data_IF_250445762452
#
_entry.id   IF_250445762452
#
_cell.length_a   1.000
_cell.length_b   1.000
_cell.length_c   1.000
_cell.angle_alpha   90.00
_cell.angle_beta   90.00
_cell.angle_gamma   90.00
#
_symmetry.space_group_name_H-M   'P 1'
#
loop_
_entity.id
_entity.type
_entity.pdbx_description
1 polymer ?
#
# COMPACT_ATOMS: atom_id res chain seq x y z
N UNK A 1 -23.63 17.18 -29.99
CA UNK A 1 -22.63 15.75 -29.52
C UNK A 1 -21.37 16.25 -30.33
N UNK A 2 -20.81 16.63 -29.48
CA UNK A 2 -19.32 16.70 -30.18
C UNK A 2 -17.99 16.47 -29.37
N UNK A 3 -17.08 16.00 -29.94
CA UNK A 3 -15.78 15.54 -28.94
C UNK A 3 -14.82 16.27 -29.83
N UNK A 4 -14.00 16.96 -28.86
CA UNK A 4 -13.01 18.13 -29.13
C UNK A 4 -11.57 17.64 -28.81
N UNK A 5 -11.32 16.02 -29.05
CA UNK A 5 -10.06 15.04 -28.38
C UNK A 5 -9.60 14.56 -29.40
N UNK A 6 -8.76 13.87 -29.43
CA UNK A 6 -8.41 12.61 -30.27
C UNK A 6 -7.81 11.51 -29.06
N UNK A 7 -8.52 10.41 -29.19
CA UNK A 7 -8.24 9.28 -28.70
C UNK A 7 -6.42 9.50 -27.83
N UNK A 8 -6.80 9.61 -26.73
CA UNK A 8 -5.29 9.25 -25.84
C UNK A 8 -4.28 10.71 -26.43
N UNK A 9 -5.14 11.94 -26.62
CA UNK A 9 -4.72 13.23 -26.80
C UNK A 9 -4.69 13.77 -25.45
N UNK A 10 -3.26 14.72 -25.13
CA UNK A 10 -2.87 14.97 -24.17
C UNK A 10 -3.43 16.12 -23.35
N UNK A 11 -4.15 16.13 -22.89
CA UNK A 11 -5.33 17.63 -22.64
C UNK A 11 -4.79 18.17 -21.11
N UNK A 12 -5.30 19.43 -21.26
CA UNK A 12 -5.28 20.11 -20.15
C UNK A 12 -5.93 20.73 -19.10
N UNK A 13 -6.19 21.25 -17.84
CA UNK A 13 -7.09 21.49 -17.13
C UNK A 13 -7.81 22.72 -17.75
N UNK A 14 -9.45 23.04 -17.68
CA UNK A 14 -10.14 23.55 -18.81
C UNK A 14 -10.35 23.25 -20.01
N UNK A 15 -9.36 22.47 -20.01
CA UNK A 15 -9.68 22.00 -21.77
C UNK A 15 -11.12 21.66 -21.81
N UNK A 16 -11.93 22.03 -22.78
CA UNK A 16 -13.26 21.39 -23.10
C UNK A 16 -13.08 20.00 -24.45
N UNK A 17 -13.89 18.94 -23.37
CA UNK A 17 -13.51 17.69 -24.49
C UNK A 17 -14.68 17.18 -24.91
N UNK A 18 -15.99 17.83 -24.81
CA UNK A 18 -16.95 17.00 -24.96
C UNK A 18 -18.14 17.65 -25.02
N UNK A 19 -19.39 17.90 -25.73
CA UNK A 19 -20.42 18.85 -25.65
C UNK A 19 -21.50 17.93 -26.02
N UNK A 20 -22.58 18.22 -25.55
CA UNK A 20 -24.22 16.98 -25.14
C UNK A 20 -24.23 16.21 -23.94
N UNK A 21 -24.79 15.19 -24.48
CA UNK A 21 -25.51 14.21 -23.28
C UNK A 21 -24.01 12.95 -23.04
N UNK A 22 -23.09 13.68 -23.00
CA UNK A 22 -21.60 12.77 -22.67
C UNK A 22 -21.39 12.78 -20.88
N UNK A 23 -21.23 12.06 -20.07
CA UNK A 23 -20.90 12.16 -19.01
C UNK A 23 -19.60 11.89 -18.05
N UNK A 24 -19.44 12.86 -17.49
CA UNK A 24 -17.95 13.23 -16.82
C UNK A 24 -17.89 11.79 -15.68
N UNK A 25 -16.33 11.71 -15.82
CA UNK A 25 -15.91 10.56 -14.79
C UNK A 25 -14.55 11.30 -14.37
N UNK A 26 -13.15 10.40 -13.95
CA UNK A 26 -12.52 10.80 -13.35
C UNK A 26 -11.57 11.54 -14.15
N UNK A 27 -11.02 12.48 -13.28
CA UNK A 27 -10.41 13.64 -13.94
C UNK A 27 -11.17 14.77 -14.72
N UNK A 28 -12.23 14.38 -14.98
CA UNK A 28 -13.30 16.04 -15.56
C UNK A 28 -14.54 16.40 -14.63
N UNK A 29 -14.53 17.01 -15.25
CA UNK A 29 -16.17 17.47 -14.69
C UNK A 29 -17.06 18.34 -15.69
N UNK A 30 -18.49 18.20 -15.77
CA UNK A 30 -19.53 18.77 -16.34
C UNK A 30 -19.85 20.26 -15.63
N UNK A 31 -20.61 20.72 -17.02
CA UNK A 31 -21.47 22.01 -16.40
C UNK A 31 -22.21 22.16 -16.49
N UNK A 32 -23.41 23.09 -16.40
CA UNK A 32 -24.57 22.76 -16.23
C UNK A 32 -25.50 22.88 -17.65
N UNK A 33 -24.91 23.76 -18.63
CA UNK A 33 -24.70 23.77 -20.33
C UNK A 33 -24.23 22.35 -20.66
N UNK A 34 -24.23 21.37 -20.21
CA UNK A 34 -23.85 20.00 -20.87
C UNK A 34 -22.85 19.87 -21.37
N UNK A 35 -21.72 20.62 -21.15
CA UNK A 35 -20.04 20.94 -21.34
C UNK A 35 -19.40 19.83 -20.17
N UNK A 36 -18.38 19.26 -21.12
CA UNK A 36 -17.28 18.51 -20.20
C UNK A 36 -16.34 18.61 -20.50
N UNK A 37 -15.51 19.18 -19.56
CA UNK A 37 -13.92 19.91 -18.99
C UNK A 37 -13.06 18.87 -18.67
N UNK A 38 -11.80 18.90 -18.90
CA UNK A 38 -10.90 18.24 -17.99
C UNK A 38 -10.56 19.03 -16.75
N UNK A 39 -10.27 18.43 -15.55
CA UNK A 39 -9.81 18.92 -14.25
C UNK A 39 -8.18 18.68 -14.06
N UNK A 40 -7.30 17.65 -14.69
CA UNK A 40 -6.06 17.00 -14.95
C UNK A 40 -5.28 17.62 -16.12
N UNK A 41 -4.18 17.30 -15.81
CA UNK A 41 -3.71 17.13 -17.39
C UNK A 41 -3.28 15.71 -17.55
N UNK A 42 -3.69 15.14 -18.68
CA UNK A 42 -4.01 13.63 -18.86
C UNK A 42 -4.06 13.06 -20.10
N UNK A 43 -4.23 12.05 -20.04
CA UNK A 43 -4.55 11.10 -21.66
C UNK A 43 -5.83 11.83 -21.63
N UNK A 44 -6.29 12.11 -22.02
CA UNK A 44 -8.33 11.67 -22.14
C UNK A 44 -9.02 10.53 -23.19
N UNK A 45 -9.46 9.64 -22.55
CA UNK A 45 -10.35 8.33 -22.91
C UNK A 45 -12.07 8.61 -23.48
N UNK A 46 -12.44 8.51 -23.84
CA UNK A 46 -13.78 8.50 -24.55
C UNK A 46 -14.40 6.66 -24.52
N UNK A 47 -15.16 6.68 -23.51
CA UNK A 47 -15.72 4.67 -23.56
C UNK A 47 -17.22 4.88 -23.26
N UNK A 48 -17.92 4.68 -24.59
CA UNK A 48 -19.25 4.88 -24.62
C UNK A 48 -19.53 6.36 -25.07
N UNK A 49 -20.26 6.54 -23.58
CA UNK A 49 -20.80 7.56 -23.48
C UNK A 49 -19.96 8.46 -22.29
N UNK A 50 -18.95 7.67 -21.69
CA UNK A 50 -17.96 8.39 -20.74
C UNK A 50 -16.80 8.77 -21.09
N UNK A 51 -16.48 10.12 -20.66
CA UNK A 51 -15.27 11.03 -21.07
C UNK A 51 -14.63 10.67 -19.25
N UNK A 52 -13.53 9.99 -19.39
CA UNK A 52 -12.20 10.04 -18.78
C UNK A 52 -11.30 10.60 -19.00
N UNK A 53 -10.31 11.40 -17.91
CA UNK A 53 -8.87 12.06 -18.28
C UNK A 53 -8.13 10.96 -17.39
N UNK A 54 -7.15 10.10 -17.87
CA UNK A 54 -5.89 9.24 -17.09
C UNK A 54 -4.93 10.40 -16.90
N UNK A 55 -4.62 10.74 -15.27
CA UNK A 55 -3.47 11.56 -15.15
C UNK A 55 -2.36 11.00 -15.30
N UNK A 56 -0.97 12.24 -16.02
CA UNK A 56 0.01 11.73 -16.01
C UNK A 56 0.81 11.46 -14.89
N UNK A 57 0.45 12.67 -13.60
CA UNK A 57 0.73 12.42 -12.37
C UNK A 57 -0.31 13.37 -11.49
N UNK A 58 0.10 12.37 -10.08
CA UNK A 58 -0.65 12.64 -9.26
C UNK A 58 -0.61 12.01 -8.25
N UNK A 59 -1.81 12.09 -6.66
CA UNK A 59 -1.52 11.37 -6.03
C UNK A 59 -2.64 10.07 -5.65
N UNK A 60 -2.45 8.74 -5.31
CA UNK A 60 -3.80 8.29 -4.90
C UNK A 60 -4.51 8.35 -4.25
N UNK A 61 -6.15 8.17 -5.57
CA UNK A 61 -7.69 8.05 -4.84
C UNK A 61 -7.81 7.13 -4.78
N UNK A 62 -8.34 6.28 -3.92
CA UNK A 62 -9.07 5.27 -3.43
C UNK A 62 -10.57 5.19 -4.26
N UNK A 63 -10.53 3.81 -4.20
CA UNK A 63 -11.64 3.41 -5.44
C UNK A 63 -12.51 1.96 -4.45
N UNK A 64 -13.17 1.47 -4.72
CA UNK A 64 -14.16 0.08 -4.02
C UNK A 64 -13.51 -0.30 -5.60
N UNK A 65 -12.90 -1.87 -4.97
CA UNK A 65 -12.68 -2.72 -5.27
C UNK A 65 -10.88 -2.54 -5.99
N UNK A 66 -10.38 -1.13 -5.37
CA UNK A 66 -8.80 -1.40 -5.58
C UNK A 66 -8.38 -2.54 -4.36
N UNK A 67 -6.98 -3.11 -5.22
CA UNK A 67 -5.97 -3.63 -4.64
C UNK A 67 -4.82 -2.48 -4.34
N UNK A 68 -4.59 -2.77 -2.32
CA UNK A 68 -3.76 -2.04 -1.89
C UNK A 68 -2.64 -2.17 -1.13
N UNK A 69 -2.23 -1.92 -1.52
CA UNK A 69 -0.60 -2.19 0.03
C UNK A 69 -0.15 -1.12 0.79
N UNK A 70 -0.72 -1.31 2.19
CA UNK A 70 -0.67 -0.44 3.56
C UNK A 70 0.30 -0.58 4.38
N UNK A 71 0.46 0.37 5.39
CA UNK A 71 1.54 -0.11 6.34
C UNK A 71 0.51 0.70 7.70
N UNK A 72 0.57 -0.43 8.61
CA UNK A 72 -0.38 0.01 9.96
C UNK A 72 0.70 1.21 10.69
N UNK A 73 -0.71 1.64 10.85
CA UNK A 73 0.31 3.25 11.29
C UNK A 73 -0.28 3.54 13.01
N UNK A 74 -1.20 2.71 13.60
CA UNK A 74 -2.21 3.06 14.44
C UNK A 74 -2.42 1.63 15.06
N UNK A 75 -2.79 1.06 16.22
CA UNK A 75 -4.13 -0.19 16.45
C UNK A 75 -4.62 0.49 17.68
N UNK A 76 -6.16 0.44 17.34
CA UNK A 76 -6.92 1.38 18.28
C UNK A 76 -8.32 0.29 18.26
N UNK A 77 -8.30 -0.41 19.77
CA UNK A 77 -9.34 -1.80 19.84
C UNK A 77 -9.69 -2.33 18.73
N UNK A 78 -10.59 -2.04 18.07
CA UNK A 78 -11.34 -3.34 16.87
C UNK A 78 -10.96 -2.94 15.58
N UNK A 79 -10.15 -2.06 15.24
CA UNK A 79 -9.47 -1.62 14.43
C UNK A 79 -8.41 -1.37 14.29
N UNK A 80 -7.13 -1.31 13.04
CA UNK A 80 -6.16 -1.17 12.58
C UNK A 80 -6.27 0.60 11.49
N UNK A 81 -5.50 1.53 11.59
CA UNK A 81 -5.02 2.82 11.21
C UNK A 81 -4.30 2.32 10.11
N UNK A 82 -4.51 2.15 8.82
CA UNK A 82 -3.41 1.85 7.85
C UNK A 82 -3.03 3.07 6.63
N UNK A 83 -2.12 3.83 6.56
CA UNK A 83 -1.43 4.51 6.15
C UNK A 83 -1.16 3.79 4.25
N UNK A 84 -2.19 4.28 3.33
CA UNK A 84 -2.11 3.95 2.01
C UNK A 84 -1.63 4.88 0.53
N UNK A 85 -0.54 5.82 1.03
CA UNK A 85 -0.22 6.70 0.35
C UNK A 85 -1.21 8.02 -0.09
N UNK A 86 -2.58 7.92 -0.40
CA UNK A 86 -3.16 9.11 -0.39
C UNK A 86 -4.03 9.93 0.62
N UNK A 87 -4.97 10.86 0.27
CA UNK A 87 -5.06 11.92 1.31
C UNK A 87 -5.92 11.69 2.42
N UNK A 88 -6.14 10.06 2.76
CA UNK A 88 -6.95 9.81 3.92
C UNK A 88 -6.44 8.37 4.10
N UNK A 89 -5.99 8.16 5.88
CA UNK A 89 -5.77 6.88 6.31
C UNK A 89 -6.98 5.74 5.68
N UNK A 90 -6.73 5.20 5.95
CA UNK A 90 -7.91 3.86 5.67
C UNK A 90 -8.23 3.08 7.09
N UNK A 91 -8.95 2.70 7.27
CA UNK A 91 -10.08 1.76 8.37
C UNK A 91 -9.70 0.46 8.12
N UNK A 92 -9.13 -0.78 8.94
CA UNK A 92 -9.48 -2.14 8.81
C UNK A 92 -9.86 -2.42 9.69
N UNK A 93 -11.07 -3.14 10.04
CA UNK A 93 -12.27 -3.59 11.08
C UNK A 93 -11.18 -5.04 11.62
N UNK A 94 -10.82 -5.38 12.35
CA UNK A 94 -10.77 -6.74 12.60
C UNK A 94 -11.45 -7.82 12.27
N UNK A 95 -13.10 -7.70 12.33
CA UNK A 95 -13.89 -8.67 11.45
C UNK A 95 -13.98 -9.17 10.29
N UNK A 96 -13.07 -7.83 9.49
CA UNK A 96 -13.02 -7.52 7.46
C UNK A 96 -11.51 -8.31 7.50
N UNK A 97 -10.54 -8.41 8.61
CA UNK A 97 -9.24 -8.70 8.39
C UNK A 97 -8.76 -10.72 9.13
N UNK A 98 -10.15 -10.75 10.14
CA UNK A 98 -9.50 -12.19 10.78
C UNK A 98 -10.63 -12.80 10.58
N UNK A 99 -10.61 -14.00 10.56
CA UNK A 99 -11.67 -14.93 10.53
C UNK A 99 -12.12 -15.10 12.59
N UNK A 100 -13.20 -15.62 13.01
CA UNK A 100 -13.58 -15.62 13.95
C UNK A 100 -13.49 -17.23 14.40
N UNK A 101 -13.12 -17.69 16.10
CA UNK A 101 -12.79 -16.55 17.11
C UNK A 101 -10.87 -15.93 16.61
N UNK A 102 -11.26 -14.97 17.10
CA UNK A 102 -9.66 -13.74 17.24
C UNK A 102 -9.97 -13.85 18.65
N UNK A 103 -8.31 -13.09 19.25
CA UNK A 103 -8.25 -12.63 20.32
C UNK A 103 -8.22 -11.45 20.61
N UNK A 104 -9.24 -10.67 22.16
CA UNK A 104 -9.46 -9.70 21.95
C UNK A 104 -8.24 -8.73 21.87
N UNK A 105 -7.14 -8.74 22.07
CA UNK A 105 -6.65 -8.21 21.96
C UNK A 105 -5.73 -8.16 20.11
N UNK A 106 -6.13 -7.40 19.24
CA UNK A 106 -6.05 -7.58 17.82
C UNK A 106 -4.17 -6.97 17.21
N UNK A 107 -3.50 -6.73 18.30
CA UNK A 107 -1.99 -7.07 18.38
C UNK A 107 -1.40 -7.72 18.31
N UNK A 108 -1.74 -8.88 18.79
CA UNK A 108 -0.76 -9.93 18.52
C UNK A 108 -1.11 -10.12 17.08
N UNK A 109 -2.08 -9.59 16.07
CA UNK A 109 -1.87 -10.02 14.74
C UNK A 109 -1.20 -9.39 13.95
N UNK A 110 -1.39 -8.10 14.02
CA UNK A 110 -1.07 -7.47 13.07
C UNK A 110 -0.23 -5.59 14.12
N UNK A 111 0.42 -5.51 13.97
CA UNK A 111 1.71 -4.32 15.03
C UNK A 111 1.34 -3.25 14.08
N UNK A 112 2.33 -2.11 14.88
CA UNK A 112 2.40 -0.71 14.11
C UNK A 112 3.63 -0.92 13.21
N UNK A 113 3.82 -0.77 12.00
CA UNK A 113 4.76 -0.75 10.87
C UNK A 113 4.28 -2.19 9.78
N UNK A 114 3.32 -2.82 10.33
CA UNK A 114 3.37 -4.37 9.73
C UNK A 114 2.60 -3.55 8.32
N UNK A 115 3.21 -4.44 7.29
CA UNK A 115 2.80 -4.01 5.77
C UNK A 115 1.62 -4.92 5.31
N UNK A 116 0.89 -4.89 4.67
CA UNK A 116 -0.42 -5.44 4.70
C UNK A 116 -1.07 -5.42 2.64
N UNK A 117 -1.55 -6.49 2.37
CA UNK A 117 -2.49 -6.31 1.44
C UNK A 117 -3.93 -6.15 1.43
N UNK A 118 -4.39 -5.43 1.10
CA UNK A 118 -6.02 -4.94 1.81
C UNK A 118 -6.60 -4.81 0.20
N UNK A 119 -7.65 -5.11 0.56
CA UNK A 119 -8.94 -4.67 -0.68
C UNK A 119 -10.09 -3.06 -0.20
N UNK A 120 -9.83 -2.53 -0.82
CA UNK A 120 -10.87 -1.56 -0.57
C UNK A 120 -12.19 -2.07 -0.41
N UNK A 121 -13.17 -1.79 0.30
CA UNK A 121 -14.31 -2.16 0.28
C UNK A 121 -15.83 -1.32 0.09
N UNK A 122 -15.46 0.04 1.06
CA UNK A 122 -16.31 1.45 0.37
C UNK A 122 -15.38 2.47 1.06
N UNK A 123 -15.55 3.65 -0.12
CA UNK A 123 -14.36 4.79 0.08
C UNK A 123 -15.65 6.04 0.42
N UNK A 124 -16.00 6.99 1.31
CA UNK A 124 -16.33 7.57 2.02
C UNK A 124 -15.37 8.83 2.04
N UNK A 125 -15.84 10.16 1.28
CA UNK A 125 -14.87 11.61 1.86
C UNK A 125 -14.64 11.79 3.25
N UNK A 126 -15.44 11.55 3.95
CA UNK A 126 -15.36 12.27 5.54
C UNK A 126 -14.78 11.03 6.31
N UNK A 127 -15.60 9.81 6.23
CA UNK A 127 -14.65 8.71 7.08
C UNK A 127 -13.46 8.49 6.66
N UNK A 128 -12.83 8.07 5.50
CA UNK A 128 -11.62 7.45 4.60
C UNK A 128 -12.42 6.22 4.21
N UNK A 129 -11.51 5.50 3.53
CA UNK A 129 -11.84 4.64 2.89
C UNK A 129 -11.55 3.16 3.87
N UNK A 130 -12.82 2.29 3.40
CA UNK A 130 -12.84 1.05 4.25
C UNK A 130 -12.02 -0.08 3.42
N UNK A 131 -11.23 -0.75 4.63
CA UNK A 131 -10.61 -2.13 4.30
C UNK A 131 -11.25 -3.51 4.40
N UNK A 132 -10.72 -4.56 3.55
CA UNK A 132 -10.80 -5.66 4.19
C UNK A 132 -9.93 -6.79 3.41
N UNK A 133 -9.89 -7.88 4.49
CA UNK A 133 -8.69 -8.57 3.81
C UNK A 133 -9.66 -10.18 4.17
N UNK A 134 -10.69 -10.52 3.70
CA UNK A 134 -11.14 -11.66 2.92
C UNK A 134 -10.95 -12.36 1.41
N UNK A 135 -10.32 -11.33 1.00
CA UNK A 135 -10.11 -11.42 -0.61
C UNK A 135 -9.08 -12.80 -0.94
N UNK A 136 -8.98 -12.88 -2.01
CA UNK A 136 -7.42 -13.86 -2.44
C UNK A 136 -6.36 -13.39 -2.59
N UNK A 137 -5.51 -13.66 -1.98
CA UNK A 137 -4.24 -13.31 -1.60
C UNK A 137 -4.45 -12.05 -0.76
N UNK A 138 -4.72 -11.52 -0.15
CA UNK A 138 -5.23 -10.70 0.89
C UNK A 138 -4.32 -11.34 2.25
N UNK A 139 -3.52 -10.51 2.69
CA UNK A 139 -2.62 -11.15 3.95
C UNK A 139 -1.64 -10.11 4.42
N UNK A 140 -0.72 -10.30 5.55
CA UNK A 140 -0.04 -9.55 5.90
C UNK A 140 1.51 -9.95 5.31
N UNK A 141 2.28 -9.27 4.47
CA UNK A 141 3.15 -9.40 3.81
C UNK A 141 4.75 -9.48 4.35
N UNK A 142 5.41 -10.69 4.93
CA UNK A 142 6.84 -10.76 4.99
C UNK A 142 7.71 -10.98 4.48
N UNK A 143 8.41 -10.34 4.70
CA UNK A 143 9.97 -10.12 4.16
C UNK A 143 9.39 -9.27 2.69
N UNK A 144 10.68 -9.58 1.25
CA UNK A 144 11.02 -8.95 0.62
C UNK A 144 11.06 -7.28 0.74
N UNK A 145 11.09 -7.09 -0.16
CA UNK A 145 11.05 -5.38 -0.23
C UNK A 145 9.76 -4.59 -0.36
N UNK A 146 9.44 -3.51 0.00
CA UNK A 146 8.41 -2.47 -0.97
C UNK A 146 8.79 -1.55 -2.08
N UNK A 147 8.81 -1.24 -2.73
CA UNK A 147 8.81 0.00 -3.70
C UNK A 147 7.44 0.85 -4.05
N UNK A 148 8.19 2.14 -3.99
CA UNK A 148 7.01 3.26 -4.28
C UNK A 148 7.30 3.42 -5.61
N UNK A 149 6.36 3.83 -6.32
CA UNK A 149 6.21 4.42 -7.43
C UNK A 149 5.16 5.22 -7.80
N UNK A 150 5.40 6.01 -8.93
CA UNK A 150 4.32 7.11 -9.32
C UNK A 150 2.36 5.93 -9.52
N UNK A 151 1.69 6.41 -9.13
CA UNK A 151 0.30 5.59 -8.92
C UNK A 151 -0.54 5.93 -10.35
N UNK A 152 -0.14 6.86 -11.18
CA UNK A 152 -0.71 7.07 -11.99
C UNK A 152 0.13 6.47 -13.71
N UNK A 153 1.23 5.77 -13.05
CA UNK A 153 1.98 4.73 -14.37
C UNK A 153 2.32 3.38 -14.06
N UNK A 154 1.14 2.97 -12.80
CA UNK A 154 0.68 1.34 -12.07
C UNK A 154 -0.02 0.61 -13.32
N UNK A 155 -0.75 1.09 -14.02
CA UNK A 155 -1.19 1.01 -15.62
C UNK A 155 -0.66 0.62 -16.66
N UNK A 156 0.62 0.86 -16.41
CA UNK A 156 1.79 1.11 -17.21
C UNK A 156 2.77 -0.21 -17.00
N UNK A 157 3.23 -0.53 -16.02
CA UNK A 157 3.82 -1.07 -15.19
C UNK A 157 3.00 -2.23 -15.21
N UNK A 158 2.18 -2.61 -15.05
CA UNK A 158 0.93 -4.26 -15.40
C UNK A 158 0.93 -4.36 -16.59
N UNK A 159 0.85 -3.51 -17.74
CA UNK A 159 0.84 -3.62 -19.04
C UNK A 159 -0.53 -3.86 -19.83
N UNK A 160 -0.92 -4.27 -20.92
CA UNK A 160 -2.19 -4.91 -21.12
C UNK A 160 -1.82 -6.22 -20.50
N UNK A 161 -3.39 -6.55 -20.06
CA UNK A 161 -3.74 -7.86 -19.38
C UNK A 161 -2.83 -8.41 -18.52
N UNK A 162 -1.42 -7.44 -17.61
CA UNK A 162 -0.54 -8.07 -16.75
C UNK A 162 0.60 -8.38 -17.38
N UNK A 163 0.82 -8.22 -19.27
CA UNK A 163 1.85 -9.03 -19.88
C UNK A 163 3.27 -8.19 -19.20
N UNK A 164 3.54 -7.07 -18.97
CA UNK A 164 4.72 -6.60 -18.44
C UNK A 164 4.92 -7.21 -17.59
N UNK A 165 3.85 -6.92 -16.13
CA UNK A 165 4.42 -7.62 -14.79
C UNK A 165 4.17 -9.11 -15.12
N UNK A 166 4.01 -9.69 -15.53
CA UNK A 166 4.22 -11.63 -15.91
C UNK A 166 5.22 -11.87 -16.79
N UNK A 167 5.69 -11.12 -17.57
CA UNK A 167 7.21 -11.03 -18.18
C UNK A 167 8.30 -11.04 -17.28
N UNK A 168 8.01 -10.08 -16.12
CA UNK A 168 9.35 -9.44 -15.71
C UNK A 168 9.28 -10.77 -14.12
N UNK A 169 7.72 -10.77 -14.23
CA UNK A 169 7.94 -12.66 -12.76
C UNK A 169 8.17 -13.68 -13.85
N UNK A 170 8.30 -13.78 -14.85
CA UNK A 170 8.89 -15.15 -15.49
C UNK A 170 10.30 -15.28 -15.91
N UNK A 171 10.87 -14.39 -16.25
CA UNK A 171 12.38 -14.20 -16.38
C UNK A 171 12.61 -14.16 -14.98
N UNK A 172 12.35 -13.40 -13.80
CA UNK A 172 13.43 -13.59 -12.71
C UNK A 172 12.93 -14.29 -11.87
N UNK A 173 11.81 -14.98 -11.63
CA UNK A 173 11.22 -16.12 -11.18
C UNK A 173 10.54 -15.57 -9.28
N UNK A 174 10.25 -14.71 -9.78
CA UNK A 174 10.12 -13.60 -8.30
C UNK A 174 8.32 -13.58 -7.66
N UNK A 175 8.40 -13.46 -7.03
CA UNK A 175 6.71 -12.98 -6.01
C UNK A 175 6.53 -11.51 -6.29
N UNK A 176 5.46 -11.20 -7.00
CA UNK A 176 5.30 -9.41 -6.62
C UNK A 176 3.77 -8.93 -6.70
N UNK A 177 3.25 -8.21 -5.85
CA UNK A 177 1.95 -7.92 -5.66
C UNK A 177 2.35 -6.02 -6.22
N UNK A 178 1.42 -5.73 -7.26
CA UNK A 178 1.38 -4.77 -7.54
C UNK A 178 -0.45 -3.72 -6.47
N UNK A 179 -0.28 -2.93 -5.96
CA UNK A 179 -1.29 -2.18 -5.06
C UNK A 179 -1.48 -1.17 -6.51
N UNK A 180 -2.60 -0.41 -6.30
CA UNK A 180 -3.11 0.67 -7.50
C UNK A 180 -2.88 2.09 -6.76
N UNK A 181 -2.05 1.79 -5.41
CA UNK A 181 -1.59 3.51 -4.54
C UNK A 181 -0.49 3.59 -4.86
N UNK A 182 0.29 2.74 -6.02
CA UNK A 182 1.78 3.16 -6.27
C UNK A 182 2.69 1.57 -5.21
N UNK A 183 2.26 1.43 -5.00
CA UNK A 183 2.81 0.35 -3.72
C UNK A 183 2.62 -0.48 -4.50
N UNK A 184 4.28 -1.36 -4.64
CA UNK A 184 4.56 -2.75 -4.99
C UNK A 184 5.53 -3.63 -4.21
N UNK A 185 4.88 -4.34 -3.79
CA UNK A 185 5.61 -5.52 -2.89
C UNK A 185 6.50 -6.60 -3.92
N UNK A 186 7.94 -6.86 -3.69
CA UNK A 186 8.46 -7.80 -4.64
C UNK A 186 9.21 -8.35 -3.56
N UNK A 187 9.33 -10.21 -3.35
CA UNK A 187 10.22 -10.92 -2.80
C UNK A 187 10.51 -11.68 -3.80
N UNK A 188 11.85 -12.32 -3.91
CA UNK A 188 12.84 -12.74 -4.64
C UNK A 188 13.56 -13.57 -3.63
N UNK A 189 14.59 -15.05 -4.13
CA UNK A 189 15.12 -15.63 -3.30
C UNK A 189 16.65 -15.00 -3.11
N UNK A 190 17.30 -14.36 -4.39
CA UNK A 190 18.60 -13.90 -4.09
C UNK A 190 18.22 -12.02 -4.47
N UNK A 191 19.50 -11.77 -3.27
CA UNK A 191 19.05 -10.24 -3.72
C UNK A 191 19.58 -9.23 -4.70
N UNK A 192 20.80 -9.94 -5.82
CA UNK A 192 20.47 -9.37 -7.12
C UNK A 192 19.85 -9.55 -8.02
N UNK A 193 18.48 -10.74 -7.49
CA UNK A 193 17.00 -10.66 -8.81
C UNK A 193 16.41 -9.54 -8.45
N UNK A 194 16.54 -9.35 -6.74
CA UNK A 194 15.53 -8.16 -6.38
C UNK A 194 15.84 -6.74 -6.47
N UNK A 195 17.50 -6.58 -7.01
CA UNK A 195 17.82 -5.40 -7.49
C UNK A 195 17.93 -4.98 -9.02
N UNK A 196 17.58 -6.40 -9.73
CA UNK A 196 17.04 -5.97 -10.73
C UNK A 196 15.57 -6.01 -11.56
N UNK A 197 14.91 -6.76 -10.44
CA UNK A 197 13.41 -6.38 -10.49
C UNK A 197 13.24 -4.82 -10.27
N UNK A 198 14.11 -4.46 -9.42
CA UNK A 198 13.91 -2.86 -8.88
C UNK A 198 13.94 -2.13 -10.32
N UNK A 199 15.55 -2.67 -11.01
CA UNK A 199 15.57 -1.36 -11.75
C UNK A 199 14.87 -1.34 -12.84
N UNK A 200 14.42 -2.82 -13.30
CA UNK A 200 13.43 -3.10 -14.34
C UNK A 200 12.01 -1.98 -14.04
N UNK A 201 11.68 -2.28 -13.04
CA UNK A 201 10.71 -1.71 -12.64
C UNK A 201 10.57 0.45 -12.46
N UNK A 202 11.48 0.80 -11.96
CA UNK A 202 12.24 2.25 -12.06
C UNK A 202 12.51 2.50 -13.95
N UNK A 203 13.00 1.82 -14.35
CA UNK A 203 13.36 1.52 -16.12
C UNK A 203 11.87 2.24 -16.85
N UNK A 204 10.71 0.96 -16.06
CA UNK A 204 9.66 1.13 -16.49
C UNK A 204 8.96 2.47 -16.10
N UNK A 205 9.26 3.33 -15.20
CA UNK A 205 8.25 4.05 -14.90
C UNK A 205 9.29 5.72 -15.25
N UNK A 206 10.49 5.45 -15.31
CA UNK A 206 10.76 6.84 -16.29
C UNK A 206 10.43 6.77 -18.03
N UNK A 207 10.01 5.60 -17.97
CA UNK A 207 10.49 5.44 -19.73
C UNK A 207 8.67 5.12 -20.25
N UNK A 208 7.88 5.44 -19.36
CA UNK A 208 6.81 4.82 -19.77
C UNK A 208 5.94 5.21 -21.03
N UNK A 209 6.04 6.75 -21.45
CA UNK A 209 5.90 7.49 -22.57
C UNK A 209 6.79 6.95 -24.09
N UNK A 210 7.79 6.04 -24.00
CA UNK A 210 8.02 5.57 -25.10
C UNK A 210 7.28 4.21 -25.28
N UNK A 211 7.20 4.03 -26.87
CA UNK A 211 6.38 2.92 -27.56
C UNK A 211 8.05 1.96 -27.23
N UNK A 212 7.09 0.30 -27.65
CA UNK A 212 7.60 -0.67 -27.79
C UNK A 212 9.13 -0.89 -26.36
N UNK A 213 8.52 -0.30 -24.90
CA UNK A 213 9.13 -0.43 -23.64
C UNK A 213 9.10 -1.90 -23.65
N UNK A 214 8.08 -2.86 -23.83
CA UNK A 214 8.38 -4.20 -23.34
C UNK A 214 9.46 -5.49 -24.13
N UNK A 215 9.16 -4.95 -25.35
CA UNK A 215 10.99 -5.45 -25.80
C UNK A 215 12.36 -5.21 -25.69
N UNK A 216 12.33 -3.94 -24.91
CA UNK A 216 13.28 -2.70 -24.19
C UNK A 216 13.98 -3.67 -23.11
N UNK A 217 12.94 -3.64 -22.40
CA UNK A 217 13.09 -4.37 -21.07
C UNK A 217 13.13 -6.01 -21.40
N UNK A 218 12.73 -6.96 -21.94
CA UNK A 218 13.12 -8.62 -22.45
C UNK A 218 14.28 -8.64 -22.54
N UNK A 219 15.12 -7.66 -23.44
CA UNK A 219 16.50 -7.63 -23.62
C UNK A 219 17.49 -7.59 -22.48
N UNK A 220 17.12 -6.35 -22.10
CA UNK A 220 17.96 -5.86 -20.93
C UNK A 220 17.51 -6.62 -19.72
N UNK A 221 16.71 -7.84 -19.53
CA UNK A 221 16.52 -8.78 -18.12
C UNK A 221 17.21 -9.76 -18.88
N UNK A 222 17.21 -10.53 -20.46
CA UNK A 222 17.82 -11.14 -20.83
C UNK A 222 19.74 -11.33 -20.39
N UNK A 223 19.82 -10.14 -21.29
CA UNK A 223 21.11 -9.72 -21.22
C UNK A 223 21.44 -9.59 -19.54
N UNK A 224 21.04 -8.83 -18.91
CA UNK A 224 21.70 -9.24 -17.43
C UNK A 224 21.28 -10.64 -16.56
N UNK A 225 20.74 -11.60 -16.87
CA UNK A 225 20.67 -12.80 -16.73
C UNK A 225 21.97 -13.57 -17.80
N UNK A 226 21.58 -13.56 -18.88
CA UNK A 226 23.22 -14.12 -19.30
C UNK A 226 24.71 -13.89 -18.70
N UNK A 227 24.89 -12.40 -18.42
CA UNK A 227 26.10 -12.14 -17.85
C UNK A 227 26.46 -12.93 -16.60
N UNK A 228 25.15 -13.05 -15.82
CA UNK A 228 25.55 -13.85 -14.61
C UNK A 228 25.32 -15.20 -14.42
N UNK A 229 25.25 -16.05 -16.03
CA UNK A 229 25.44 -17.22 -16.35
C UNK A 229 27.35 -17.68 -16.51
N UNK A 230 27.76 -16.67 -17.39
CA UNK A 230 29.09 -16.64 -17.54
C UNK A 230 29.91 -16.11 -16.61
N UNK A 231 29.55 -15.43 -15.43
CA UNK A 231 30.29 -15.53 -14.22
C UNK A 231 30.05 -16.15 -13.69
N UNK A 232 29.15 -17.13 -13.28
CA UNK A 232 29.10 -18.08 -12.56
C UNK A 232 30.17 -19.77 -12.79
N UNK A 233 29.80 -19.84 -14.34
CA UNK A 233 30.62 -20.12 -14.97
C UNK A 233 32.21 -20.22 -14.97
N UNK A 234 32.92 -19.27 -15.14
CA UNK A 234 33.87 -18.60 -14.84
C UNK A 234 34.48 -19.17 -13.17
N UNK A 235 34.05 -18.51 -12.38
CA UNK A 235 33.56 -18.73 -10.50
C UNK A 235 33.96 -20.57 -10.71
N UNK A 236 33.81 -20.81 -11.90
CA UNK A 236 33.26 -22.64 -11.38
C UNK A 236 34.79 -23.40 -11.70
N UNK A 237 35.39 -22.69 -12.60
CA UNK A 237 36.84 -23.29 -13.53
C UNK A 237 37.49 -23.47 -12.93
N UNK A 238 38.08 -21.55 -11.64
CA UNK A 238 38.92 -21.73 -10.75
C UNK A 238 39.34 -22.20 -9.44
N UNK A 239 37.58 -23.44 -9.84
CA UNK A 239 37.56 -23.94 -8.04
C UNK A 239 38.22 -25.46 -8.55
N UNK A 240 38.59 -26.06 -9.59
CA UNK A 240 38.82 -27.60 -9.93
C UNK A 240 40.56 -27.52 -10.19
N UNK A 241 40.98 -26.99 -9.77
CA UNK A 241 42.58 -26.52 -9.89
C UNK A 241 43.26 -27.42 -8.59
N UNK A 242 42.72 -27.42 -7.05
CA UNK A 242 43.03 -27.13 -5.69
C UNK A 242 42.64 -28.57 -5.39
N UNK A 243 42.79 -29.99 -5.70
CA UNK A 243 42.56 -31.20 -5.00
C UNK A 243 43.92 -31.84 -6.09
N UNK A 244 45.07 -32.13 -4.85
CA UNK A 244 45.94 -33.33 -4.87
C UNK A 244 46.78 -32.68 -4.26
N UNK A 245 46.48 -34.22 -3.14
CA UNK A 245 47.68 -33.95 -1.73
C UNK A 245 48.92 -35.31 -1.95
N UNK A 246 49.84 -35.36 -1.15
CA UNK A 246 49.54 -36.39 -0.14
C UNK A 246 49.75 -36.17 1.07
N UNK A 247 49.44 -37.46 1.60
CA UNK A 247 49.90 -37.78 3.05
C UNK A 247 50.80 -38.77 3.07
N UNK A 248 51.84 -38.79 4.70
CA UNK A 248 51.77 -38.86 5.59
C UNK A 248 52.74 -38.03 6.73
N UNK A 249 53.23 -38.28 7.85
CA UNK A 249 53.13 -39.50 9.04
C UNK A 249 52.79 -39.01 10.45
N UNK A 250 52.01 -39.28 11.29
CA UNK A 250 52.57 -39.78 12.99
C UNK A 250 53.16 -38.78 13.59
N UNK A 251 53.15 -38.31 15.42
CA UNK A 251 51.71 -39.18 15.94
C UNK A 251 51.75 -38.10 17.17
N UNK A 252 51.36 -38.12 18.56
CA UNK A 252 50.47 -37.18 19.42
C UNK A 252 51.46 -36.94 21.00
N UNK A 253 51.26 -36.07 21.56
CA UNK A 253 51.05 -35.98 23.05
C UNK A 253 49.88 -35.72 24.06
N UNK A 254 50.17 -35.47 24.97
CA UNK A 254 48.55 -35.78 25.78
C UNK A 254 48.66 -34.53 26.61
N UNK A 255 47.04 -34.23 26.65
CA UNK A 255 46.36 -33.26 27.64
C UNK A 255 46.59 -33.05 29.13
N UNK A 256 46.19 -31.65 29.55
CA UNK A 256 45.74 -31.57 30.73
C UNK A 256 44.93 -30.02 30.54
N UNK A 257 43.49 -30.35 31.45
CA UNK A 257 42.84 -29.60 32.23
C UNK A 257 42.85 -29.22 33.63
N UNK A 258 42.94 -28.81 34.28
CA UNK A 258 41.66 -27.40 34.78
C UNK A 258 41.86 -25.70 34.85
N UNK A 259 40.84 -25.28 35.63
CA UNK A 259 39.54 -25.22 36.08
C UNK A 259 38.98 -23.71 35.43
N UNK A 260 37.86 -23.10 35.98
CA UNK A 260 37.37 -22.15 36.58
C UNK A 260 37.31 -21.90 38.05
N UNK A 261 37.64 -20.69 38.51
CA UNK A 261 35.89 -19.73 38.95
C UNK A 261 36.24 -18.74 39.16
N UNK A 262 34.94 -17.74 39.00
CA UNK A 262 34.71 -16.29 39.69
C UNK A 262 35.03 -15.76 40.84
N UNK A 263 35.27 -14.97 41.06
CA UNK A 263 34.53 -14.19 42.31
C UNK A 263 35.34 -12.57 42.20
N UNK A 264 34.08 -11.60 42.46
CA UNK A 264 34.10 -10.82 42.68
C UNK A 264 34.77 -9.52 44.26
N UNK A 265 35.59 -8.55 44.10
CA UNK A 265 35.71 -7.53 45.17
C UNK A 265 37.03 -6.64 44.78
N UNK A 266 37.28 -5.65 45.57
CA UNK A 266 36.83 -4.29 45.75
C UNK A 266 37.55 -3.34 45.96
N UNK A 267 36.37 -1.83 46.09
CA UNK A 267 37.02 -0.76 46.91
C UNK A 267 38.48 0.26 46.63
N UNK A 268 38.33 1.26 46.40
CA UNK A 268 39.30 2.65 46.45
C UNK A 268 39.77 2.85 45.00
N UNK A 269 40.43 4.40 45.10
CA UNK A 269 39.43 5.82 45.52
C UNK A 269 40.17 6.89 44.97
N UNK A 270 40.08 8.30 44.84
CA UNK A 270 40.19 9.40 45.12
C UNK A 270 39.66 10.20 43.95
N UNK A 271 39.16 11.45 44.40
CA UNK A 271 39.02 12.83 43.86
C UNK A 271 38.07 13.19 42.55
N UNK A 272 37.53 13.83 42.64
CA UNK A 272 37.17 15.31 43.41
C UNK A 272 36.42 16.46 42.77
N UNK A 273 35.97 17.32 43.50
CA UNK A 273 35.42 18.68 43.26
C UNK A 273 33.61 18.54 42.46
N UNK A 274 33.01 19.19 42.66
CA UNK A 274 32.44 20.50 43.98
C UNK A 274 31.28 21.08 43.69
N UNK A 275 30.94 21.93 44.49
CA UNK A 275 29.70 22.50 44.68
C UNK A 275 27.83 22.55 45.62
N UNK A 276 27.36 23.25 46.67
CA UNK A 276 26.12 23.21 46.65
C UNK A 276 25.82 24.01 46.42
N UNK A 277 24.07 24.15 46.43
CA UNK A 277 23.45 24.57 47.07
C UNK A 277 21.68 24.54 47.15
N UNK A 278 20.65 24.64 48.44
CA UNK A 278 19.79 24.80 48.55
C UNK A 278 18.93 26.01 47.91
N UNK A 279 17.67 25.69 47.38
CA UNK A 279 16.59 25.45 48.14
C UNK A 279 15.39 26.57 48.14
N UNK A 280 14.27 26.15 48.09
CA UNK A 280 13.11 27.22 48.77
C UNK A 280 11.69 26.68 48.18
N UNK A 281 10.74 26.77 48.56
CA UNK A 281 9.35 26.26 48.83
C UNK A 281 8.62 26.66 48.48
N UNK A 282 6.81 25.91 48.34
CA UNK A 282 5.67 26.57 48.88
C UNK A 282 4.26 26.87 47.44
N UNK A 283 3.38 26.07 47.82
CA UNK A 283 2.09 26.61 47.28
C UNK A 283 1.27 27.12 46.44
N UNK A 284 -0.21 26.29 46.29
CA UNK A 284 -1.62 26.81 45.85
C UNK A 284 -1.97 26.67 44.32
N UNK A 285 -2.62 25.97 43.72
CA UNK A 285 -4.16 25.69 43.97
C UNK A 285 -5.31 26.56 42.65
N UNK A 286 -6.06 25.80 42.71
CA UNK A 286 -6.66 24.84 42.33
C UNK A 286 -7.73 24.49 40.71
N UNK A 287 -8.44 23.21 40.63
CA UNK A 287 -9.34 23.39 39.82
C UNK A 287 -10.67 22.56 39.70
N UNK A 288 -11.74 22.74 40.65
CA UNK A 288 -13.04 22.48 40.69
C UNK A 288 -13.13 20.55 40.10
N UNK A 289 -13.98 20.25 40.91
CA UNK A 289 -14.67 18.49 40.39
C UNK A 289 -15.88 18.56 40.04
N UNK A 290 -16.08 17.83 39.00
CA UNK A 290 -17.67 17.60 38.23
C UNK A 290 -18.19 16.50 38.91
N UNK A 291 -19.72 16.67 39.33
CA UNK A 291 -20.58 15.80 39.76
C UNK A 291 -21.71 16.48 39.70
N UNK A 292 -22.95 15.90 38.97
CA UNK A 292 -24.48 16.52 38.58
C UNK A 292 -24.81 15.04 37.74
N UNK A 293 -26.11 14.66 38.25
CA UNK A 293 -27.29 13.58 37.34
C UNK A 293 -28.25 13.33 37.86
N UNK A 294 -28.91 13.09 36.62
CA UNK A 294 -30.69 12.78 36.71
C UNK A 294 -31.90 13.89 37.45
N UNK A 295 -32.14 14.40 35.34
CA UNK A 295 -33.57 13.59 36.03
C UNK A 295 -34.17 14.17 34.74
N UNK A 296 -34.77 13.60 34.17
CA UNK A 296 -36.45 12.69 33.96
C UNK A 296 -37.47 13.58 32.95
N UNK A 297 -38.03 13.31 31.86
CA UNK A 297 -39.65 13.16 32.14
C UNK A 297 -40.10 13.17 30.75
N UNK A 298 -40.82 11.96 30.80
CA UNK A 298 -41.69 11.97 29.47
C UNK A 298 -43.41 11.42 29.98
N UNK A 299 -43.72 12.08 28.97
CA UNK A 299 -45.62 11.73 28.97
C UNK A 299 -46.29 11.97 27.53
N UNK A 300 -46.50 11.03 26.84
CA UNK A 300 -47.70 10.57 26.20
C UNK A 300 -48.48 11.61 25.36
N UNK A 301 -48.58 11.68 24.28
CA UNK A 301 -50.03 10.59 24.21
C UNK A 301 -51.45 11.70 23.61
N UNK A 302 -51.75 11.80 22.36
CA UNK A 302 -52.93 11.95 21.78
C UNK A 302 -53.39 10.94 20.74
N UNK A 303 -54.37 10.60 20.39
CA UNK A 303 -54.67 9.94 19.24
C UNK A 303 -55.97 11.04 18.28
N UNK A 304 -56.18 10.49 16.85
CA UNK A 304 -57.12 10.34 16.51
C UNK A 304 -57.36 10.08 15.12
N UNK A 305 -57.56 9.42 14.23
CA UNK A 305 -58.25 8.67 13.14
C UNK A 305 -59.70 9.90 12.46
N UNK A 306 -60.09 9.91 11.31
CA UNK A 306 -60.17 8.58 10.58
C UNK A 306 -59.93 9.30 8.50
N UNK A 307 -60.21 7.94 7.94
CA UNK A 307 -60.27 7.81 6.51
C UNK A 307 -62.00 8.48 5.91
N UNK A 308 -61.42 9.07 4.24
CA UNK A 308 -62.62 8.90 3.37
C UNK A 308 -62.42 8.10 2.70
N UNK A 309 -63.28 7.60 1.91
CA UNK A 309 -63.16 6.50 0.67
C UNK A 309 -63.94 7.20 -0.35
N UNK A 310 -63.73 7.43 -1.71
CA UNK A 310 -64.49 7.78 -3.01
C UNK A 310 -63.95 6.81 -3.94
N UNK A 311 -65.13 6.31 -4.86
CA UNK A 311 -64.68 5.40 -5.84
C UNK A 311 -64.42 6.02 -6.83
N UNK A 312 -64.75 5.29 -8.27
CA UNK A 312 -64.60 5.58 -9.48
C UNK A 312 -63.79 6.41 -10.26
N UNK A 313 -63.06 6.22 -11.84
CA UNK A 313 -64.02 5.30 -12.59
C UNK A 313 -63.14 4.63 -13.89
N UNK A 314 -63.59 3.61 -14.59
CA UNK A 314 -62.86 3.08 -15.25
C UNK A 314 -62.66 4.08 -16.88
N UNK A 315 -61.99 3.63 -17.64
CA UNK A 315 -62.43 4.12 -19.05
C UNK A 315 -61.08 3.15 -20.04
N UNK A 316 -61.26 2.58 -20.87
CA UNK A 316 -60.79 1.60 -21.38
C UNK A 316 -60.07 2.15 -23.01
N UNK A 317 -58.92 1.11 -23.45
CA UNK A 317 -58.43 1.36 -24.61
C UNK A 317 -58.31 2.35 -25.74
N UNK A 318 -57.44 2.71 -26.34
CA UNK A 318 -57.12 2.01 -27.55
C UNK A 318 -55.14 2.02 -27.29
#
# INVERSE_FOLDING_TARGET
>A
MAVYFHKREVVVPGQLLADGRYRASDGTYDTEDGKVYSALVGLAELRGNTVKVVPLEGAYLPKEGDLVIGTITIVAGNNWKVDIGGPYLASLHANNALRRPYSDDISEYMDIGDVIVAEITAFDRRSGPFLSMKGRGLRKLEGGMLLEVSPAKIPRIIGRRGSMINMIKDHLRIQTIVGQNGRIWIKAKDTETLRLAIKAIRTVEEQAHTSKLTDRINNMLEEALSSRQSEAQSMSKEGEVKETAPTSSEEPVEAETPEVPESTSDSADEEGEDSTTEGSDETAEPKEPSEGGTEETAVAEDENQPAEIIDTEEVSEE
#
